data_IF_675250721346
#
_entry.id   IF_675250721346
#
_cell.length_a   1.000
_cell.length_b   1.000
_cell.length_c   1.000
_cell.angle_alpha   90.00
_cell.angle_beta   90.00
_cell.angle_gamma   90.00
#
_symmetry.space_group_name_H-M   'P 1'
#
loop_
_entity.id
_entity.type
_entity.pdbx_description
1 polymer ?
#
# COMPACT_ATOMS: atom_id res chain seq x y z
N UNK A 1 -23.52 4.00 20.11
CA UNK A 1 -21.87 4.07 19.96
C UNK A 1 -21.59 2.30 19.54
N UNK A 2 -21.18 2.49 18.45
CA UNK A 2 -20.61 1.15 18.13
C UNK A 2 -18.93 0.90 18.90
N UNK A 3 -18.60 0.12 19.42
CA UNK A 3 -17.48 -0.86 20.14
C UNK A 3 -16.21 -0.16 19.13
N UNK A 4 -15.08 0.37 19.53
CA UNK A 4 -14.09 0.28 18.69
C UNK A 4 -13.36 -0.95 18.78
N UNK A 5 -12.73 -0.97 17.36
CA UNK A 5 -12.28 -2.57 17.50
C UNK A 5 -10.46 -1.96 17.87
N UNK A 6 -9.92 -3.16 18.38
CA UNK A 6 -8.37 -2.63 18.68
C UNK A 6 -7.29 -3.21 17.92
N UNK A 7 -8.19 -3.94 16.73
CA UNK A 7 -7.30 -4.60 15.80
C UNK A 7 -7.89 -4.91 14.31
N UNK A 8 -7.79 -4.77 13.36
CA UNK A 8 -8.43 -5.20 11.82
C UNK A 8 -8.30 -6.89 12.04
N UNK A 9 -9.61 -6.74 11.73
CA UNK A 9 -10.30 -8.16 11.37
C UNK A 9 -10.29 -8.75 10.26
N UNK A 10 -11.29 -10.32 10.10
CA UNK A 10 -10.81 -11.00 8.84
C UNK A 10 -9.54 -11.87 8.29
N UNK A 11 -9.35 -12.31 7.72
CA UNK A 11 -7.93 -12.63 6.93
C UNK A 11 -7.05 -11.91 6.13
N UNK A 12 -6.22 -11.37 7.22
CA UNK A 12 -5.02 -10.97 6.80
C UNK A 12 -3.78 -11.94 6.40
N UNK A 13 -3.81 -13.30 6.21
CA UNK A 13 -2.33 -13.79 6.28
C UNK A 13 -1.95 -14.11 4.87
N UNK A 14 -2.66 -13.61 3.84
CA UNK A 14 -2.26 -13.18 2.56
C UNK A 14 -1.41 -11.92 1.95
N UNK A 15 -1.69 -11.01 2.91
CA UNK A 15 -1.39 -9.27 2.63
C UNK A 15 -0.03 -9.69 1.91
N UNK A 16 0.81 -10.37 2.59
CA UNK A 16 2.32 -9.88 2.17
C UNK A 16 2.85 -11.08 1.39
N UNK A 17 1.91 -11.90 0.75
CA UNK A 17 2.25 -12.54 -0.38
C UNK A 17 2.14 -12.76 -1.78
N UNK A 18 2.73 -12.64 -2.98
CA UNK A 18 2.55 -12.89 -3.87
C UNK A 18 2.48 -14.28 -4.99
N UNK A 19 1.83 -14.43 -5.90
CA UNK A 19 1.77 -15.39 -6.96
C UNK A 19 0.81 -16.72 -6.26
N UNK A 20 -0.67 -15.88 -5.68
CA UNK A 20 -1.52 -16.77 -5.26
C UNK A 20 -2.69 -17.10 -6.08
N UNK A 21 -1.62 -17.15 -7.43
CA UNK A 21 -2.14 -17.62 -8.69
C UNK A 21 -1.11 -17.68 -9.15
N UNK A 22 -0.79 -18.29 -9.88
CA UNK A 22 -0.14 -18.80 -11.32
C UNK A 22 0.28 -17.95 -12.09
N UNK A 23 0.99 -16.96 -12.38
CA UNK A 23 1.40 -15.66 -12.97
C UNK A 23 1.05 -16.06 -14.39
N UNK A 24 0.24 -15.26 -14.84
CA UNK A 24 0.34 -15.63 -16.53
C UNK A 24 1.34 -13.97 -17.21
N UNK A 25 1.86 -14.75 -18.17
CA UNK A 25 3.37 -13.76 -18.70
C UNK A 25 2.63 -12.40 -19.00
N UNK A 26 3.19 -11.67 -19.30
CA UNK A 26 2.61 -10.47 -19.55
C UNK A 26 1.40 -9.34 -19.11
N UNK A 27 0.61 -10.46 -18.18
CA UNK A 27 -0.74 -10.25 -17.67
C UNK A 27 -0.57 -9.90 -16.62
N UNK A 28 -0.03 -10.34 -15.76
CA UNK A 28 0.09 -10.54 -13.93
C UNK A 28 0.51 -9.01 -14.07
N UNK A 29 -0.67 -8.12 -13.08
CA UNK A 29 0.15 -7.33 -12.14
C UNK A 29 -0.36 -7.64 -10.91
N UNK A 30 1.06 -6.73 -9.88
CA UNK A 30 0.10 -7.37 -8.63
C UNK A 30 0.76 -5.60 -7.73
N UNK A 31 -0.29 -5.24 -6.86
CA UNK A 31 0.03 -3.77 -6.20
C UNK A 31 -0.62 -4.11 -5.30
N UNK A 32 -0.23 -3.42 -3.96
CA UNK A 32 -0.93 -2.64 -2.52
C UNK A 32 -1.45 -1.14 -3.06
N UNK A 33 -2.42 -0.80 -2.85
CA UNK A 33 -2.71 0.37 -2.68
C UNK A 33 -3.58 1.61 -1.45
N UNK A 34 -3.52 2.38 -1.07
CA UNK A 34 -4.05 3.01 -0.15
C UNK A 34 -4.65 4.41 -0.96
N UNK A 35 -6.37 4.65 -0.46
CA UNK A 35 -6.74 5.91 -0.56
C UNK A 35 -6.61 6.44 0.67
N UNK A 36 -6.33 7.71 1.17
CA UNK A 36 -6.65 8.44 2.02
C UNK A 36 -7.35 10.12 1.96
N UNK A 37 -9.19 9.91 2.89
CA UNK A 37 -9.09 10.94 2.36
C UNK A 37 -9.12 11.69 3.66
N UNK A 38 -8.50 12.65 3.88
CA UNK A 38 -7.72 13.82 4.52
C UNK A 38 -8.91 14.94 5.19
N UNK A 39 -9.38 15.20 6.48
CA UNK A 39 -10.00 16.62 7.16
C UNK A 39 -9.13 17.59 6.46
N UNK A 40 -9.68 18.41 5.92
CA UNK A 40 -9.26 19.43 5.89
C UNK A 40 -10.02 20.87 6.60
N UNK A 41 -9.05 21.69 7.48
CA UNK A 41 -8.84 22.59 8.47
C UNK A 41 -10.13 23.73 7.81
N UNK A 42 -9.95 24.01 6.84
CA UNK A 42 -11.27 25.10 6.33
C UNK A 42 -12.51 24.36 6.08
N UNK A 43 -12.89 23.05 6.50
CA UNK A 43 -14.41 22.83 5.97
C UNK A 43 -14.20 22.31 4.61
N UNK A 44 -13.43 21.94 3.62
CA UNK A 44 -13.53 22.03 2.78
C UNK A 44 -14.53 20.43 2.43
N UNK A 45 -15.74 19.98 1.42
CA UNK A 45 -16.31 18.97 1.18
C UNK A 45 -15.31 18.20 0.82
N UNK A 46 -14.35 18.31 -0.27
CA UNK A 46 -13.38 17.56 -1.01
C UNK A 46 -12.51 16.93 0.15
N UNK A 47 -12.11 17.37 0.92
CA UNK A 47 -10.57 17.27 2.01
C UNK A 47 -9.42 17.33 1.15
N UNK A 48 -8.49 16.76 1.53
CA UNK A 48 -7.35 16.36 0.85
C UNK A 48 -7.34 15.05 0.68
N UNK A 49 -6.46 14.44 -0.45
CA UNK A 49 -6.63 13.07 -0.89
C UNK A 49 -5.13 12.89 -1.26
N UNK A 50 -4.65 11.45 -0.86
CA UNK A 50 -3.64 10.81 -1.03
C UNK A 50 -3.65 9.31 -1.85
N UNK A 51 -3.66 9.04 -2.90
CA UNK A 51 -3.54 7.72 -3.61
C UNK A 51 -2.40 7.44 -3.34
N UNK A 52 -1.41 6.11 -3.50
CA UNK A 52 -0.18 5.76 -3.01
C UNK A 52 -0.49 3.83 -3.54
N UNK A 53 0.33 3.71 -4.40
CA UNK A 53 0.59 2.23 -4.76
C UNK A 53 2.08 1.74 -4.66
N UNK A 54 2.59 0.61 -4.30
CA UNK A 54 3.08 -0.20 -4.85
C UNK A 54 3.35 -1.63 -5.63
N UNK A 55 3.81 -1.36 -6.85
CA UNK A 55 3.47 -2.33 -7.70
C UNK A 55 4.92 -3.11 -8.63
N UNK A 56 4.45 -4.46 -8.96
CA UNK A 56 5.22 -5.06 -9.85
C UNK A 56 4.37 -6.10 -10.80
N UNK A 57 4.97 -5.91 -12.15
CA UNK A 57 4.18 -6.21 -13.49
C UNK A 57 5.08 -7.15 -14.47
N UNK A 58 4.47 -8.07 -14.46
CA UNK A 58 5.13 -9.26 -15.30
C UNK A 58 4.71 -8.58 -16.74
N UNK A 59 5.67 -7.43 -17.36
CA UNK A 59 6.02 -7.29 -18.51
C UNK A 59 7.10 -6.65 -19.10
N UNK A 60 7.62 -6.69 -20.44
CA UNK A 60 8.60 -6.00 -20.77
C UNK A 60 8.53 -4.61 -20.60
N UNK A 61 7.28 -4.26 -20.74
CA UNK A 61 7.34 -2.12 -20.47
C UNK A 61 6.20 -1.62 -20.05
N UNK A 62 6.34 -1.00 -19.27
CA UNK A 62 4.87 -0.18 -18.57
C UNK A 62 4.99 1.01 -18.95
N UNK A 63 4.27 1.74 -19.51
CA UNK A 63 3.89 3.32 -19.33
C UNK A 63 3.27 3.59 -18.29
N UNK A 64 4.00 4.63 -17.28
CA UNK A 64 3.08 4.94 -16.23
C UNK A 64 3.05 6.68 -16.15
N UNK A 65 2.18 7.16 -16.74
CA UNK A 65 1.90 8.97 -16.53
C UNK A 65 3.12 9.41 -17.59
N UNK A 66 3.22 8.76 -18.81
CA UNK A 66 4.21 9.33 -19.59
C UNK A 66 5.65 8.94 -19.55
N UNK A 67 6.06 8.03 -18.20
CA UNK A 67 6.87 7.16 -17.79
C UNK A 67 7.39 6.09 -18.24
N UNK A 68 8.36 5.43 -19.31
CA UNK A 68 8.43 3.89 -19.61
C UNK A 68 8.86 3.15 -18.59
N UNK A 69 8.31 2.14 -18.05
CA UNK A 69 9.20 1.38 -16.92
C UNK A 69 9.33 -0.13 -17.94
N UNK A 70 10.55 -0.37 -17.45
CA UNK A 70 10.75 -1.91 -18.02
C UNK A 70 11.19 -2.69 -17.46
N UNK A 71 10.19 -3.14 -15.92
CA UNK A 71 10.47 -4.53 -15.19
C UNK A 71 11.29 -5.39 -15.54
N UNK A 72 12.59 -5.50 -14.39
CA UNK A 72 13.65 -6.58 -14.69
C UNK A 72 13.21 -8.06 -14.22
N UNK A 73 12.10 -8.68 -14.54
CA UNK A 73 12.06 -10.24 -14.33
C UNK A 73 11.01 -10.44 -13.59
N UNK A 74 10.85 -11.77 -12.82
CA UNK A 74 9.87 -12.06 -11.95
C UNK A 74 10.00 -11.81 -10.31
N UNK A 75 9.36 -11.55 -9.21
CA UNK A 75 9.30 -11.59 -8.12
C UNK A 75 10.18 -12.76 -7.53
N UNK A 76 11.03 -12.79 -7.25
CA UNK A 76 11.89 -13.60 -6.68
C UNK A 76 12.12 -14.18 -5.28
N UNK A 77 11.35 -15.16 -4.55
CA UNK A 77 11.67 -15.81 -3.15
C UNK A 77 12.57 -16.52 -2.40
N UNK A 78 12.99 -16.24 -1.29
CA UNK A 78 13.71 -16.60 -0.54
C UNK A 78 12.82 -18.27 0.19
N UNK A 79 13.72 -19.12 0.63
CA UNK A 79 13.16 -20.19 1.25
C UNK A 79 12.09 -19.78 2.61
N UNK A 80 12.14 -19.12 2.99
CA UNK A 80 11.28 -18.68 4.44
C UNK A 80 9.87 -17.42 3.69
N UNK A 81 9.87 -16.85 2.49
CA UNK A 81 8.86 -17.17 1.83
C UNK A 81 8.86 -15.47 1.81
N UNK A 82 9.98 -14.37 2.16
CA UNK A 82 10.15 -13.07 1.56
C UNK A 82 10.66 -13.09 0.35
N UNK A 83 10.31 -11.70 0.02
CA UNK A 83 10.22 -11.29 -1.90
C UNK A 83 10.98 -10.50 -1.90
N UNK A 84 11.95 -10.45 -2.95
CA UNK A 84 12.43 -9.49 -3.93
C UNK A 84 11.94 -9.15 -5.35
N UNK A 85 11.64 -7.93 -5.41
CA UNK A 85 10.76 -8.00 -6.92
C UNK A 85 11.37 -6.23 -7.06
N UNK A 86 11.27 -6.44 -8.93
CA UNK A 86 11.38 -4.42 -9.34
C UNK A 86 10.23 -4.53 -9.56
N UNK A 87 9.93 -2.71 -8.83
CA UNK A 87 8.86 -2.30 -8.79
C UNK A 87 8.75 -0.65 -9.21
N UNK A 88 7.52 -0.25 -9.50
CA UNK A 88 7.52 1.42 -8.61
C UNK A 88 6.39 1.84 -7.62
N UNK A 89 7.01 2.62 -6.78
CA UNK A 89 5.98 3.37 -6.35
C UNK A 89 5.40 4.49 -6.97
N UNK A 90 4.42 5.04 -7.25
CA UNK A 90 3.64 5.46 -7.15
C UNK A 90 2.80 6.45 -6.31
N UNK A 91 2.22 7.53 -6.47
CA UNK A 91 1.55 8.32 -5.38
C UNK A 91 0.91 9.93 -6.24
N UNK A 92 -0.34 10.22 -6.06
CA UNK A 92 -0.95 11.56 -6.14
C UNK A 92 -1.45 12.53 -4.83
N UNK A 93 -1.06 13.29 -5.12
CA UNK A 93 -1.95 14.05 -4.13
C UNK A 93 -2.49 14.96 -4.71
N UNK A 94 -3.91 15.67 -3.61
CA UNK A 94 -4.68 16.79 -3.63
C UNK A 94 -4.93 17.76 -2.84
N UNK A 95 -4.19 18.74 -2.64
CA UNK A 95 -4.03 19.69 -1.43
C UNK A 95 -5.77 20.45 -1.37
N UNK A 96 -6.26 19.97 -1.74
CA UNK A 96 -8.23 20.43 -1.89
C UNK A 96 -8.37 21.99 -2.50
N UNK A 97 -7.23 21.82 -3.53
CA UNK A 97 -7.66 22.76 -4.59
C UNK A 97 -7.40 22.05 -6.25
N UNK A 98 -5.74 21.65 -5.98
CA UNK A 98 -5.17 21.13 -7.36
C UNK A 98 -4.57 19.85 -6.86
N UNK A 99 -4.42 18.71 -8.21
CA UNK A 99 -3.71 17.56 -8.25
C UNK A 99 -2.68 17.67 -8.43
N UNK A 100 -1.67 17.27 -7.90
CA UNK A 100 0.11 17.42 -8.23
C UNK A 100 0.08 15.66 -8.09
N UNK A 101 0.78 15.38 -9.75
CA UNK A 101 0.73 13.93 -10.14
C UNK A 101 1.89 14.10 -11.34
N UNK A 102 3.29 13.06 -11.04
CA UNK A 102 2.87 12.12 -9.99
C UNK A 102 3.41 13.18 -8.36
N UNK A 103 2.75 12.32 -7.16
CA UNK A 103 3.68 13.21 -6.22
C UNK A 103 4.55 12.00 -5.93
N UNK A 104 4.88 11.14 -5.91
CA UNK A 104 5.76 9.98 -6.33
C UNK A 104 5.91 9.50 -7.76
N UNK A 105 6.96 9.00 -8.30
CA UNK A 105 7.16 8.13 -9.09
C UNK A 105 8.35 7.29 -9.51
N UNK A 106 8.96 6.62 -8.51
CA UNK A 106 10.29 6.08 -8.36
C UNK A 106 10.38 4.46 -8.76
N UNK A 107 11.07 4.43 -9.60
CA UNK A 107 11.47 2.74 -10.30
C UNK A 107 12.22 2.03 -9.03
N UNK A 108 12.05 1.34 -8.32
CA UNK A 108 13.08 0.56 -7.14
C UNK A 108 12.73 -0.88 -6.58
N UNK A 109 13.88 -1.22 -6.75
CA UNK A 109 13.47 -2.65 -6.05
C UNK A 109 13.01 -2.34 -4.65
N UNK A 110 12.02 -3.47 -4.49
CA UNK A 110 10.90 -3.47 -2.90
C UNK A 110 11.52 -4.89 -2.65
N UNK A 111 11.41 -4.87 -0.83
CA UNK A 111 11.27 -6.09 -0.07
C UNK A 111 10.18 -6.61 0.61
N UNK A 112 9.19 -7.83 0.35
CA UNK A 112 8.16 -7.35 0.71
C UNK A 112 8.21 -9.15 1.96
N UNK A 113 8.28 -8.46 2.85
CA UNK A 113 8.70 -9.49 4.14
C UNK A 113 6.94 -9.95 4.99
N UNK A 114 6.59 -10.79 5.31
CA UNK A 114 5.75 -10.77 6.28
C UNK A 114 6.44 -11.29 7.65
N UNK A 115 5.35 -11.06 9.14
CA UNK A 115 5.76 -11.09 10.30
C UNK A 115 6.11 -12.46 10.63
N UNK A 116 6.24 -13.50 10.18
CA UNK A 116 6.97 -15.02 10.47
C UNK A 116 7.72 -15.05 9.70
N UNK A 117 8.89 -14.18 8.96
CA UNK A 117 9.89 -14.11 8.26
C UNK A 117 10.89 -14.30 9.66
N UNK A 118 11.95 -15.06 9.45
CA UNK A 118 13.37 -14.92 10.58
C UNK A 118 14.11 -13.35 10.33
N UNK A 119 13.50 -12.72 9.37
CA UNK A 119 14.56 -11.16 9.20
C UNK A 119 13.56 -10.53 9.80
N UNK A 120 12.03 -10.58 10.39
CA UNK A 120 11.32 -9.35 10.65
C UNK A 120 11.56 -9.11 12.27
N UNK A 121 11.83 -8.05 12.18
CA UNK A 121 12.36 -7.52 13.27
C UNK A 121 11.41 -7.43 14.64
N UNK A 122 11.74 -8.16 15.24
CA UNK A 122 10.94 -8.46 16.63
C UNK A 122 9.85 -9.92 16.47
N UNK A 123 10.33 -10.31 17.73
CA UNK A 123 9.49 -11.79 17.68
C UNK A 123 7.73 -10.87 18.48
N UNK A 124 6.90 -11.78 17.86
CA UNK A 124 5.26 -12.03 18.31
C UNK A 124 4.90 -12.93 18.23
N UNK A 125 4.03 -13.09 19.32
CA UNK A 125 2.99 -14.49 19.72
C UNK A 125 2.09 -14.26 18.37
N UNK A 126 2.04 -13.25 17.51
CA UNK A 126 0.70 -13.35 16.92
C UNK A 126 1.55 -12.97 15.43
N UNK A 127 2.27 -13.27 14.92
CA UNK A 127 3.80 -13.96 13.96
C UNK A 127 2.52 -14.48 12.75
N UNK A 128 2.48 -14.59 11.36
CA UNK A 128 1.92 -15.13 10.87
C UNK A 128 0.14 -14.80 10.46
N UNK A 129 -0.02 -14.03 11.33
CA UNK A 129 -1.29 -13.34 11.70
C UNK A 129 -1.82 -12.22 10.01
N UNK A 130 -1.18 -11.80 9.16
CA UNK A 130 -0.75 -10.67 8.70
C UNK A 130 -0.03 -9.92 8.64
N UNK A 131 0.64 -9.36 10.03
CA UNK A 131 1.74 -8.61 9.69
C UNK A 131 2.57 -8.91 8.78
N UNK A 132 3.31 -7.68 8.64
CA UNK A 132 4.83 -7.27 7.75
C UNK A 132 4.68 -6.00 6.90
N UNK A 133 5.60 -5.95 5.62
CA UNK A 133 5.83 -4.43 5.11
C UNK A 133 6.29 -4.57 3.64
N UNK A 134 5.94 -3.49 3.05
CA UNK A 134 6.42 -4.07 2.10
C UNK A 134 7.78 -2.24 2.03
N UNK A 135 8.82 -2.89 1.50
CA UNK A 135 9.85 -1.59 1.97
C UNK A 135 10.89 -1.51 0.40
N UNK A 136 10.40 -0.63 0.07
CA UNK A 136 11.21 -0.20 -1.14
C UNK A 136 13.13 0.32 -0.52
N UNK A 137 13.70 -0.53 -1.70
CA UNK A 137 15.30 -0.10 -1.38
C UNK A 137 15.74 1.28 -2.17
N UNK A 138 15.37 2.69 -1.41
CA UNK A 138 16.13 3.69 -1.58
C UNK A 138 16.18 4.69 -0.67
N UNK A 139 16.88 5.72 -1.04
CA UNK A 139 17.51 6.38 0.17
C UNK A 139 16.31 7.20 1.23
N UNK A 140 14.90 7.39 0.19
CA UNK A 140 13.85 7.82 1.14
C UNK A 140 13.03 6.62 1.73
N UNK A 141 12.38 7.23 2.74
CA UNK A 141 11.28 5.80 3.35
C UNK A 141 10.12 6.63 2.04
N UNK A 142 9.63 5.23 1.91
CA UNK A 142 8.38 5.14 0.84
C UNK A 142 7.89 3.67 1.53
N UNK A 143 7.77 3.78 2.87
CA UNK A 143 7.62 2.16 3.29
C UNK A 143 6.04 2.34 3.87
N UNK A 144 5.23 0.55 3.52
CA UNK A 144 4.22 0.28 4.74
C UNK A 144 4.10 -0.59 4.94
N UNK A 145 3.67 -1.02 6.37
CA UNK A 145 3.59 -2.02 7.01
C UNK A 145 1.94 -2.44 7.98
N UNK A 146 1.79 -3.34 8.35
CA UNK A 146 0.72 -3.50 9.38
C UNK A 146 1.38 -4.39 10.46
N UNK A 147 1.79 -4.13 11.62
CA UNK A 147 1.86 -4.36 13.18
C UNK A 147 1.71 -6.42 13.20
N UNK A 148 2.58 -6.63 13.77
CA UNK A 148 2.01 -8.19 13.95
C UNK A 148 0.75 -8.57 14.43
N UNK A 149 0.53 -7.55 16.09
CA UNK A 149 -1.00 -7.66 16.41
C UNK A 149 -1.87 -7.03 16.23
N UNK A 150 -1.85 -6.71 14.64
CA UNK A 150 -2.91 -6.29 14.19
C UNK A 150 -3.15 -4.86 14.58
N UNK A 151 -2.84 -4.18 15.07
CA UNK A 151 -3.75 -3.06 15.37
C UNK A 151 -3.51 -1.63 15.15
N UNK A 152 -2.61 -1.31 14.06
CA UNK A 152 -2.07 -0.28 13.49
C UNK A 152 -1.60 -0.81 12.00
N UNK A 153 -1.87 -0.51 10.89
CA UNK A 153 -0.48 -0.26 9.59
C UNK A 153 0.39 0.92 9.84
N UNK A 154 1.78 1.41 9.75
CA UNK A 154 1.95 2.56 9.28
C UNK A 154 2.66 2.89 7.74
N UNK A 155 2.20 4.12 7.27
CA UNK A 155 2.48 4.49 5.94
C UNK A 155 3.72 5.76 5.96
N UNK A 156 4.81 5.41 5.43
CA UNK A 156 5.54 7.06 5.18
C UNK A 156 5.71 7.00 3.38
N UNK A 157 6.06 8.39 3.45
CA UNK A 157 6.57 8.72 2.24
C UNK A 157 7.26 9.93 2.21
N UNK A 158 8.34 10.08 1.48
CA UNK A 158 8.94 11.25 1.33
C UNK A 158 9.51 11.31 -0.15
N UNK A 159 9.43 12.57 -0.46
CA UNK A 159 9.46 13.02 -2.06
C UNK A 159 10.25 14.51 -2.70
N UNK A 160 10.45 14.80 -2.96
CA UNK A 160 11.61 15.93 -3.58
C UNK A 160 10.85 16.46 -4.88
N UNK A 161 9.96 16.36 -5.32
CA UNK A 161 9.23 15.99 -7.01
C UNK A 161 8.99 17.50 -6.74
N UNK A 162 8.81 18.15 -6.06
CA UNK A 162 8.19 19.87 -6.14
C UNK A 162 8.66 20.28 -4.51
N UNK A 163 9.82 20.67 -4.87
CA UNK A 163 10.90 21.25 -3.47
C UNK A 163 9.89 23.15 -3.40
N UNK A 164 9.47 23.50 -4.83
CA UNK A 164 9.01 25.11 -4.60
C UNK A 164 7.78 25.17 -4.39
N UNK A 165 7.15 24.29 -3.75
CA UNK A 165 5.55 24.20 -3.72
C UNK A 165 5.08 23.85 -2.22
N UNK A 166 5.08 25.10 -1.67
CA UNK A 166 4.72 24.66 -0.06
C UNK A 166 3.28 23.95 0.17
N UNK A 167 2.59 24.02 -0.87
CA UNK A 167 1.15 22.86 0.05
C UNK A 167 1.66 21.42 -0.63
N UNK A 168 2.80 20.93 -0.80
CA UNK A 168 2.74 19.80 -1.14
C UNK A 168 3.86 19.13 -0.10
N UNK A 169 3.32 18.42 1.10
CA UNK A 169 4.80 17.51 2.11
C UNK A 169 5.50 17.41 1.24
N UNK A 170 6.79 17.46 1.74
CA UNK A 170 7.65 16.17 1.79
C UNK A 170 8.39 15.13 2.13
N UNK A 171 7.26 15.56 3.13
CA UNK A 171 7.15 14.15 4.42
C UNK A 171 5.80 13.84 4.27
N UNK A 172 5.50 12.32 4.55
CA UNK A 172 4.22 12.32 5.11
C UNK A 172 4.48 10.90 6.29
N UNK A 173 3.71 11.03 7.05
CA UNK A 173 3.83 9.90 8.02
C UNK A 173 2.65 9.06 8.90
N UNK A 174 1.60 8.54 8.35
CA UNK A 174 0.55 8.07 8.64
C UNK A 174 0.31 6.90 9.46
N UNK A 175 -0.37 6.87 10.10
CA UNK A 175 -1.00 5.68 10.99
C UNK A 175 -2.25 5.67 11.27
N UNK A 176 -2.64 4.21 10.55
CA UNK A 176 -3.81 3.60 10.25
C UNK A 176 -4.26 2.81 11.47
N UNK A 177 -5.71 3.13 11.61
CA UNK A 177 -6.42 2.13 12.94
C UNK A 177 -7.73 1.73 12.42
N UNK A 178 -7.88 0.56 13.29
CA UNK A 178 -9.21 0.20 12.93
C UNK A 178 -9.96 1.04 13.33
N UNK A 179 -11.37 1.39 12.76
CA UNK A 179 -12.94 2.32 12.67
C UNK A 179 -13.54 1.58 13.36
N UNK A 180 -14.09 0.87 12.97
CA UNK A 180 -15.53 -0.29 13.11
C UNK A 180 -15.12 -1.82 12.62
N UNK A 181 -16.09 -2.96 13.02
CA UNK A 181 -16.19 -4.01 12.16
C UNK A 181 -16.27 -4.57 10.95
N UNK A 182 -17.67 -3.62 10.76
CA UNK A 182 -17.72 -3.67 9.10
C UNK A 182 -16.74 -3.14 7.91
N UNK A 183 -16.21 -1.74 8.99
CA UNK A 183 -15.16 -1.24 7.71
C UNK A 183 -13.71 -1.71 7.82
N UNK A 184 -13.51 -2.35 8.95
CA UNK A 184 -11.61 -2.48 9.67
C UNK A 184 -11.48 -4.03 9.11
N UNK A 185 -12.58 -5.00 8.51
CA UNK A 185 -12.68 -6.20 8.39
C UNK A 185 -12.11 -6.21 7.28
N UNK A 186 -11.06 -7.41 6.76
CA UNK A 186 -10.40 -7.20 5.62
C UNK A 186 -11.30 -8.28 5.09
N UNK A 187 -11.67 -8.21 3.77
CA UNK A 187 -12.77 -8.60 2.91
C UNK A 187 -11.49 -9.55 1.44
N UNK A 188 -11.88 -10.87 1.24
CA UNK A 188 -11.08 -11.22 0.18
C UNK A 188 -12.38 -11.91 -0.89
N UNK A 189 -12.14 -11.32 -2.04
CA UNK A 189 -12.88 -11.24 -3.56
C UNK A 189 -11.88 -12.48 -4.36
N UNK A 190 -12.37 -12.93 -5.20
CA UNK A 190 -11.45 -13.64 -6.61
C UNK A 190 -12.61 -14.05 -7.36
N UNK A 191 -11.90 -13.86 -8.95
CA UNK A 191 -12.89 -15.00 -10.05
C UNK A 191 -11.94 -14.83 -10.76
N UNK A 192 -11.95 -16.14 -11.74
CA UNK A 192 -11.29 -16.67 -12.63
C UNK A 192 -12.44 -16.79 -14.12
N UNK A 193 -11.85 -16.17 -15.18
CA UNK A 193 -12.33 -16.30 -16.67
C UNK A 193 -11.37 -16.83 -17.27
N UNK A 194 -12.19 -17.12 -18.92
CA UNK A 194 -11.30 -17.67 -19.82
C UNK A 194 -10.24 -17.45 -20.07
N UNK A 195 -9.12 -18.53 -20.28
CA UNK A 195 -7.69 -18.22 -20.11
C UNK A 195 -7.26 -18.44 -19.14
N UNK A 196 -8.21 -18.86 -17.66
CA UNK A 196 -7.11 -18.67 -16.54
C UNK A 196 -6.84 -17.18 -16.04
N UNK A 197 -7.56 -16.54 -16.96
CA UNK A 197 -7.18 -15.06 -16.36
C UNK A 197 -8.34 -14.87 -15.23
N UNK A 198 -8.09 -13.60 -14.30
CA UNK A 198 -8.88 -12.95 -13.13
C UNK A 198 -8.68 -12.19 -12.32
N UNK A 199 -9.08 -11.84 -11.15
CA UNK A 199 -8.51 -11.14 -9.83
C UNK A 199 -8.19 -11.71 -8.55
N UNK A 200 -7.67 -11.80 -7.90
CA UNK A 200 -7.39 -11.66 -6.54
C UNK A 200 -7.24 -10.20 -5.93
N UNK A 201 -8.61 -9.83 -4.83
CA UNK A 201 -8.72 -8.64 -4.38
C UNK A 201 -8.83 -8.90 -2.69
N UNK A 202 -7.94 -8.52 -2.06
CA UNK A 202 -7.66 -7.88 -0.28
C UNK A 202 -8.62 -6.47 -0.11
N UNK A 203 -9.27 -6.58 0.40
CA UNK A 203 -9.81 -5.12 0.75
C UNK A 203 -9.97 -4.97 2.34
N UNK A 204 -9.81 -3.53 2.82
CA UNK A 204 -10.32 -3.03 3.82
C UNK A 204 -11.31 -1.72 3.53
N UNK A 205 -12.95 -1.61 3.63
CA UNK A 205 -13.47 -0.98 3.51
C UNK A 205 -13.00 0.51 4.66
N UNK A 206 -12.80 0.42 5.41
CA UNK A 206 -12.50 2.04 5.78
C UNK A 206 -11.45 1.95 7.08
N UNK A 207 -10.55 2.44 7.62
CA UNK A 207 -10.21 2.75 8.50
C UNK A 207 -9.94 4.24 9.19
N UNK A 208 -9.80 4.69 10.39
CA UNK A 208 -9.22 6.13 10.89
C UNK A 208 -7.65 6.26 10.32
N UNK A 209 -7.53 7.29 9.58
CA UNK A 209 -6.27 7.80 10.11
C UNK A 209 -5.77 9.06 10.90
N UNK A 210 -4.81 8.52 11.37
CA UNK A 210 -3.86 9.89 12.07
C UNK A 210 -2.31 10.15 11.68
N UNK A 211 -2.07 11.75 11.06
CA UNK A 211 -0.86 11.68 10.59
C UNK A 211 -0.14 12.92 10.55
N UNK A 212 1.11 13.18 10.41
CA UNK A 212 1.90 14.10 10.20
C UNK A 212 2.42 14.43 8.65
N UNK A 213 2.11 15.65 8.35
CA UNK A 213 2.50 16.21 7.42
C UNK A 213 3.69 17.50 7.32
N UNK A 214 4.35 17.64 7.22
CA UNK A 214 5.82 18.28 7.40
C UNK A 214 5.74 18.67 8.57
N UNK A 215 5.25 18.09 9.76
CA UNK A 215 5.40 18.77 10.95
C UNK A 215 3.33 18.72 11.43
N UNK A 216 2.92 18.84 10.69
CA UNK A 216 1.38 19.61 10.83
C UNK A 216 0.39 18.28 10.72
N UNK A 217 -0.35 18.07 12.18
CA UNK A 217 -1.02 16.96 12.05
C UNK A 217 -2.16 17.41 11.48
N UNK A 218 -3.02 16.08 10.98
CA UNK A 218 -4.25 15.55 10.07
C UNK A 218 -4.66 14.58 10.49
N UNK A 219 -5.69 14.45 10.17
CA UNK A 219 -6.79 13.07 10.69
C UNK A 219 -7.92 12.84 9.12
N UNK A 220 -8.35 12.00 8.96
CA UNK A 220 -9.46 11.22 8.17
C UNK A 220 -9.38 9.91 8.43
N UNK A 221 -9.89 9.32 7.36
CA UNK A 221 -10.38 7.98 6.81
C UNK A 221 -9.53 7.45 5.68
N UNK A 222 -9.41 6.28 5.37
CA UNK A 222 -8.59 5.52 4.67
C UNK A 222 -9.29 3.93 3.61
N UNK A 223 -8.98 3.88 2.69
CA UNK A 223 -9.87 2.88 2.22
C UNK A 223 -8.30 1.99 1.62
N UNK A 224 -8.44 0.48 1.48
CA UNK A 224 -7.20 -0.27 1.49
C UNK A 224 -7.48 -2.01 0.19
N UNK A 225 -6.64 -1.87 -0.72
CA UNK A 225 -6.57 -3.38 -1.13
C UNK A 225 -5.18 -3.44 -1.63
N UNK A 226 -5.29 -4.81 -1.48
CA UNK A 226 -3.83 -5.46 -2.10
C UNK A 226 -4.58 -6.45 -3.65
N UNK A 227 -4.26 -6.08 -4.66
CA UNK A 227 -4.53 -6.59 -5.67
C UNK A 227 -3.45 -7.38 -6.66
N UNK A 228 -4.45 -8.82 -6.75
CA UNK A 228 -3.34 -9.16 -8.35
C UNK A 228 -4.33 -9.06 -9.25
N UNK A 229 -4.31 -8.42 -10.68
CA UNK A 229 -5.31 -9.04 -12.05
C UNK A 229 -4.08 -9.62 -12.69
N UNK A 230 -4.75 -10.23 -13.54
CA UNK A 230 -4.65 -11.12 -14.31
C UNK A 230 -5.64 -10.80 -15.93
N UNK A 231 -5.03 -9.57 -16.47
CA UNK A 231 -6.05 -9.28 -18.05
C UNK A 231 -4.63 -8.50 -18.89
#
# INVERSE_FOLDING_TARGET
MMPSLDKFAGDLSRMWKLQEREPLHHLTWDWWWWLLMLDDEDGNPSGKQLMVLWSTKDNPKVSVSGTNWEPKGRPGFDDDGGISLDGMVCAWWYDGKRMYEPYIKHKCRMIVVSDDHPSWPGDSKFAGSGGGAVVPLTDDDMSMGLKSDLSEFWLNLSTDEFPEEVNVPRKMEFTLTPWNEPMSTARHATATYAMNMGYDILRLHGCKVAGNLDGKNVSGTAYFQKVCVQA
#
